data_IF_029826549428
#
_entry.id   IF_029826549428
#
_cell.length_a   1.000
_cell.length_b   1.000
_cell.length_c   1.000
_cell.angle_alpha   90.00
_cell.angle_beta   90.00
_cell.angle_gamma   90.00
#
_symmetry.space_group_name_H-M   'P 1'
#
loop_
_entity.id
_entity.type
_entity.pdbx_description
1 polymer ?
#
# COMPACT_ATOMS: atom_id res chain seq x y z
N UNK A 1 -6.39 -24.78 -0.58
CA UNK A 1 -6.56 -23.05 0.22
C UNK A 1 -5.35 -22.85 -0.82
N UNK A 2 -5.52 -21.77 -1.35
CA UNK A 2 -4.27 -21.30 -2.37
C UNK A 2 -3.65 -20.33 -0.98
N UNK A 3 -2.59 -20.45 -0.90
CA UNK A 3 -1.61 -20.22 -0.27
C UNK A 3 -1.58 -18.65 -0.21
N UNK A 4 -0.87 -17.79 0.79
CA UNK A 4 -0.71 -16.19 0.63
C UNK A 4 0.20 -15.93 -0.43
N UNK A 5 -0.44 -15.27 -1.25
CA UNK A 5 0.47 -15.54 -2.64
C UNK A 5 1.90 -14.18 -2.11
N UNK A 6 2.09 -13.58 -1.06
CA UNK A 6 2.89 -13.03 -0.96
C UNK A 6 3.49 -12.98 0.72
N UNK A 7 4.63 -13.28 1.03
CA UNK A 7 4.72 -12.83 2.43
C UNK A 7 4.42 -11.56 3.19
N UNK A 8 4.48 -11.50 4.31
CA UNK A 8 4.06 -10.33 5.21
C UNK A 8 5.55 -8.79 4.68
N UNK A 9 6.51 -9.14 4.49
CA UNK A 9 7.71 -8.22 3.50
C UNK A 9 7.30 -8.15 2.40
N UNK A 10 7.04 -9.11 1.53
CA UNK A 10 6.69 -8.66 0.16
C UNK A 10 5.30 -7.98 -0.05
N UNK A 11 4.26 -7.83 1.04
CA UNK A 11 3.43 -7.25 1.03
C UNK A 11 3.62 -5.17 1.37
N UNK A 12 4.42 -5.45 2.27
CA UNK A 12 4.99 -4.12 2.93
C UNK A 12 6.22 -3.26 1.73
N UNK A 13 6.60 -4.03 0.99
CA UNK A 13 7.54 -3.50 0.05
C UNK A 13 6.80 -3.17 -1.33
N UNK A 14 5.82 -4.03 -1.22
CA UNK A 14 4.21 -3.79 -2.35
C UNK A 14 3.79 -1.85 -1.87
N UNK A 15 3.55 -2.58 -0.62
CA UNK A 15 2.73 -0.86 -0.06
C UNK A 15 3.66 0.65 -0.22
N UNK A 16 4.87 -0.20 0.05
CA UNK A 16 6.17 1.54 -0.10
C UNK A 16 6.04 1.70 -1.18
N UNK A 17 6.28 0.97 -2.15
CA UNK A 17 5.93 1.11 -3.58
C UNK A 17 5.10 1.93 -4.18
N UNK A 18 3.64 1.24 -3.57
CA UNK A 18 2.43 2.21 -3.99
C UNK A 18 2.71 3.63 -3.57
N UNK A 19 3.13 3.42 -2.43
CA UNK A 19 2.70 5.17 -2.03
C UNK A 19 3.74 5.45 -2.33
N UNK A 20 5.62 5.38 -2.54
CA UNK A 20 5.90 6.41 -3.73
C UNK A 20 5.47 6.92 -5.13
N UNK A 21 4.91 5.92 -5.60
CA UNK A 21 4.26 5.59 -7.02
C UNK A 21 3.58 7.21 -6.94
N UNK A 22 2.11 6.42 -5.86
CA UNK A 22 1.50 7.49 -5.56
C UNK A 22 1.69 8.92 -5.70
N UNK A 23 2.91 9.68 -4.33
CA UNK A 23 3.47 10.21 -4.66
C UNK A 23 3.97 10.70 -5.25
N UNK A 24 4.59 10.43 -6.43
CA UNK A 24 4.98 10.90 -7.61
C UNK A 24 4.05 11.10 -8.75
N UNK A 25 2.77 10.59 -8.59
CA UNK A 25 1.91 10.99 -9.90
C UNK A 25 1.02 11.88 -9.23
N UNK A 26 0.57 11.93 -8.26
CA UNK A 26 -0.37 12.72 -7.48
C UNK A 26 0.08 14.42 -6.79
N UNK A 27 1.22 14.05 -6.30
CA UNK A 27 1.93 14.93 -4.81
C UNK A 27 1.78 14.19 -3.50
N UNK A 28 2.10 14.70 -2.82
CA UNK A 28 2.54 13.86 -1.13
C UNK A 28 1.63 14.83 -0.43
N UNK A 29 0.59 15.20 -1.05
CA UNK A 29 -0.78 15.94 -0.24
C UNK A 29 -2.11 15.61 -0.70
N UNK A 30 -2.28 14.54 -2.13
CA UNK A 30 -3.06 13.98 -2.82
C UNK A 30 -3.51 13.05 -2.93
N UNK A 31 -2.23 12.17 -2.76
CA UNK A 31 -2.27 10.93 -2.81
C UNK A 31 -3.11 10.33 -1.48
N UNK A 32 -3.93 9.01 -1.60
CA UNK A 32 -5.32 8.49 -0.82
C UNK A 32 -4.48 6.99 -0.29
N UNK A 33 -4.95 6.62 0.65
CA UNK A 33 -5.04 5.01 1.14
C UNK A 33 -5.87 3.99 -0.13
N UNK A 34 -6.28 4.67 -0.82
CA UNK A 34 -7.53 4.26 -1.79
C UNK A 34 -6.86 4.16 -2.75
N UNK A 35 -5.37 4.45 -3.19
CA UNK A 35 -4.47 5.20 -4.67
C UNK A 35 -3.47 3.68 -4.32
N UNK A 36 -3.28 3.63 -2.89
CA UNK A 36 -2.29 2.96 -2.23
C UNK A 36 -2.39 1.29 -2.60
N UNK A 37 -3.80 1.34 -1.95
CA UNK A 37 -4.48 0.06 -2.43
C UNK A 37 -4.72 -0.76 -3.08
N UNK A 38 -5.33 -0.02 -4.35
CA UNK A 38 -5.12 -0.35 -5.47
C UNK A 38 -3.67 -0.42 -6.36
N UNK A 39 -2.67 0.38 -6.06
CA UNK A 39 -1.55 0.61 -6.66
C UNK A 39 -1.00 -1.12 -6.39
N UNK A 40 -0.90 -1.15 -4.91
CA UNK A 40 -0.14 -2.05 -4.09
C UNK A 40 -0.95 -3.64 -4.83
N UNK A 41 -2.36 -3.61 -5.15
CA UNK A 41 -3.32 -4.86 -5.34
C UNK A 41 -3.17 -5.80 -4.09
N UNK A 42 -3.63 -4.78 -3.24
CA UNK A 42 -4.13 -5.48 -1.57
C UNK A 42 -5.24 -4.60 -1.37
N UNK A 43 -6.21 -5.37 -0.64
CA UNK A 43 -7.69 -5.35 0.04
C UNK A 43 -6.71 -4.10 1.18
N UNK A 44 -7.78 -3.46 1.68
CA UNK A 44 -7.62 -2.28 2.47
C UNK A 44 -7.53 -2.94 3.86
N UNK A 45 -8.51 -4.13 4.17
CA UNK A 45 -7.83 -4.59 5.35
C UNK A 45 -6.33 -4.99 5.45
N UNK A 46 -5.94 -5.46 4.37
CA UNK A 46 -4.05 -5.95 4.54
C UNK A 46 -3.88 -4.71 4.73
N UNK A 47 -3.85 -2.92 3.45
CA UNK A 47 -3.18 -2.06 4.14
C UNK A 47 -2.97 -1.45 5.58
N UNK A 48 -4.66 -1.78 5.98
CA UNK A 48 -4.70 -0.94 7.81
C UNK A 48 -3.82 -2.28 8.57
N UNK A 49 -3.20 -2.84 7.95
CA UNK A 49 -2.43 -4.38 9.01
C UNK A 49 -1.28 -3.73 9.11
N UNK A 50 -0.85 -2.86 8.58
CA UNK A 50 0.84 -2.22 7.65
C UNK A 50 0.89 -0.97 8.12
N UNK A 51 -0.20 0.02 7.78
CA UNK A 51 -0.02 1.18 7.65
C UNK A 51 -1.21 1.51 8.46
N UNK A 52 -1.42 2.29 9.29
CA UNK A 52 -2.62 3.26 9.79
C UNK A 52 -2.90 4.34 9.25
N UNK A 53 -2.10 4.71 8.63
CA UNK A 53 -2.38 6.48 8.25
C UNK A 53 -1.32 6.77 7.08
N UNK A 54 -1.50 7.87 5.93
CA UNK A 54 -0.96 8.01 5.00
C UNK A 54 1.15 8.72 5.62
N UNK A 55 0.95 8.85 7.01
CA UNK A 55 2.11 9.28 7.56
C UNK A 55 3.02 8.28 7.81
N UNK A 56 2.62 6.94 7.87
CA UNK A 56 3.31 5.77 8.62
C UNK A 56 3.38 5.00 7.37
N UNK A 57 3.75 5.98 5.92
CA UNK A 57 4.71 5.37 5.05
C UNK A 57 5.78 6.25 4.50
#
# INVERSE_FOLDING_TARGET
MPAPKFSCQEQENRILQAAAACIEASSLLDFTMSGISKAAGLSMGSIYKHIQSKEDV
#
